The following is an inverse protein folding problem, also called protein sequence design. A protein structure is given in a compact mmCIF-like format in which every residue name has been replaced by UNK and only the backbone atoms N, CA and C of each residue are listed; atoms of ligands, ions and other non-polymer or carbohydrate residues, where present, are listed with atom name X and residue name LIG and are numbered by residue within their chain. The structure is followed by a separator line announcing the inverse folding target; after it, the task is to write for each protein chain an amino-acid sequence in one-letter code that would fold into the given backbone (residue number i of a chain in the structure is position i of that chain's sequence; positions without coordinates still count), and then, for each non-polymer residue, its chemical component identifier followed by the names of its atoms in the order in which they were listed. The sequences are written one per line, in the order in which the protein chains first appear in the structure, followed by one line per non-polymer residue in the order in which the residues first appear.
data_IF_518299587543
#
_entry.id   IF_518299587543
#
_cell.length_a   1.000
_cell.length_b   1.000
_cell.length_c   1.000
_cell.angle_alpha   90.00
_cell.angle_beta   90.00
_cell.angle_gamma   90.00
#
_symmetry.space_group_name_H-M   'P 1'
#
loop_
_entity.id
_entity.type
_entity.pdbx_description
1 polymer ?
#
# COMPACT_ATOMS: atom_id res chain seq x y z
N UNK A 1 7.37 23.74 14.54
CA UNK A 1 6.50 22.81 15.25
C UNK A 1 7.04 21.29 14.28
N UNK A 2 6.58 20.17 14.38
CA UNK A 2 6.46 19.21 13.75
C UNK A 2 5.19 19.69 12.55
N UNK A 3 5.02 19.02 11.01
CA UNK A 3 4.50 19.47 10.25
C UNK A 3 3.83 17.92 9.92
N UNK A 4 4.02 17.11 10.29
CA UNK A 4 3.70 15.74 9.81
C UNK A 4 3.79 14.39 11.21
N UNK A 5 2.31 13.52 10.50
CA UNK A 5 2.55 12.39 12.29
C UNK A 5 1.85 11.47 11.44
N UNK A 6 2.90 10.30 11.62
CA UNK A 6 2.90 8.86 10.78
C UNK A 6 2.39 7.91 11.49
N UNK A 7 1.63 6.59 10.52
CA UNK A 7 1.48 5.64 11.19
C UNK A 7 1.23 4.50 10.40
N UNK A 8 1.45 3.48 10.85
CA UNK A 8 1.61 2.22 9.41
C UNK A 8 0.11 1.57 10.13
N UNK A 9 -0.56 0.98 8.88
CA UNK A 9 -2.12 0.50 8.47
C UNK A 9 -0.97 -1.00 7.79
N UNK A 10 -1.31 -2.08 8.93
CA UNK A 10 -0.78 -3.06 9.15
C UNK A 10 -1.76 -4.59 9.25
N UNK A 11 -1.85 -5.66 9.17
CA UNK A 11 -2.29 -7.29 9.45
C UNK A 11 -2.42 -7.70 8.04
N UNK A 12 -2.80 -9.00 8.59
CA UNK A 12 -3.54 -9.61 7.25
C UNK A 12 -4.53 -9.34 6.76
N UNK A 13 -4.43 -9.03 5.02
CA UNK A 13 -5.42 -8.16 4.36
C UNK A 13 -6.72 -9.76 4.29
N UNK A 14 -6.19 -10.65 4.67
CA UNK A 14 -7.48 -12.06 4.48
C UNK A 14 -7.73 -12.11 5.63
N UNK A 15 -7.55 -11.65 6.80
CA UNK A 15 -7.92 -11.94 7.81
C UNK A 15 -8.09 -10.34 8.93
N UNK A 16 -7.41 -10.85 10.17
CA UNK A 16 -7.74 -9.69 11.05
C UNK A 16 -6.25 -8.22 10.72
N UNK A 17 -6.67 -7.35 10.46
CA UNK A 17 -5.78 -5.73 9.69
C UNK A 17 -6.65 -4.62 10.31
N UNK A 18 -5.59 -3.86 10.12
CA UNK A 18 -5.73 -2.51 10.33
C UNK A 18 -7.20 -1.71 9.96
N UNK A 19 -8.35 -2.39 9.30
CA UNK A 19 -9.55 -1.78 8.89
C UNK A 19 -10.39 -2.45 10.18
N UNK A 20 -10.05 -3.29 10.82
CA UNK A 20 -10.69 -4.24 11.93
C UNK A 20 -10.28 -3.27 13.42
N UNK A 21 -9.23 -2.62 13.54
CA UNK A 21 -8.74 -1.88 14.71
C UNK A 21 -9.90 -1.42 15.68
N UNK A 22 -10.72 -0.88 14.99
CA UNK A 22 -11.88 -0.31 15.65
C UNK A 22 -13.25 -1.16 15.54
N UNK A 23 -14.56 -0.37 15.98
CA UNK A 23 -15.90 -1.40 15.79
C UNK A 23 -16.06 -0.92 14.34
N UNK A 24 -15.96 0.31 13.54
CA UNK A 24 -16.31 0.11 12.38
C UNK A 24 -15.11 -0.11 11.27
N UNK A 25 -15.29 -0.46 10.63
CA UNK A 25 -14.34 -0.62 9.15
C UNK A 25 -14.03 0.64 8.95
N UNK A 26 -11.95 0.28 8.80
CA UNK A 26 -11.31 1.26 8.76
C UNK A 26 -11.61 3.13 9.65
N UNK A 27 -12.46 2.84 10.93
CA UNK A 27 -12.84 3.93 11.77
C UNK A 27 -11.21 4.45 12.28
N UNK A 28 -10.36 3.91 12.40
CA UNK A 28 -8.82 4.34 13.19
C UNK A 28 -8.22 5.21 12.33
N UNK A 29 -8.52 4.98 10.69
CA UNK A 29 -8.23 6.34 9.62
C UNK A 29 -9.04 7.68 9.95
N UNK A 30 -10.36 7.29 10.20
CA UNK A 30 -11.09 8.60 10.53
C UNK A 30 -10.74 9.43 11.97
N UNK A 31 -10.31 8.76 12.65
CA UNK A 31 -9.58 9.21 14.40
C UNK A 31 -8.39 9.69 14.24
N UNK A 32 -7.28 9.30 13.20
CA UNK A 32 -6.16 9.29 13.57
C UNK A 32 -6.07 10.57 12.32
N UNK A 33 -6.78 10.89 11.38
CA UNK A 33 -7.31 12.11 10.81
C UNK A 33 -7.57 13.63 11.16
N UNK A 34 -8.14 12.91 11.96
CA UNK A 34 -8.82 14.44 12.57
C UNK A 34 -8.49 14.90 13.66
N UNK A 35 -7.94 13.79 14.36
CA UNK A 35 -6.60 13.93 15.41
C UNK A 35 -5.29 14.98 14.69
N UNK A 36 -5.15 14.46 13.72
CA UNK A 36 -3.86 15.15 13.07
C UNK A 36 -3.94 16.52 12.81
N UNK A 37 -5.68 16.47 12.21
CA UNK A 37 -6.19 18.21 11.70
C UNK A 37 -6.25 18.86 13.06
N UNK A 38 -6.66 18.17 14.69
CA UNK A 38 -7.53 18.88 15.87
C UNK A 38 -6.04 19.48 16.34
N UNK A 39 -4.66 18.93 15.62
CA UNK A 39 -3.09 19.50 15.71
C UNK A 39 -2.22 20.06 14.99
N UNK A 40 -2.98 19.99 13.87
CA UNK A 40 -2.37 20.87 12.64
C UNK A 40 -1.05 20.70 12.31
N UNK A 41 -1.34 18.78 12.15
CA UNK A 41 -0.53 18.07 11.52
C UNK A 41 -0.95 17.34 9.79
N UNK A 42 -0.25 16.80 8.96
CA UNK A 42 -0.40 16.55 8.02
C UNK A 42 -0.35 14.94 8.17
N UNK A 43 -1.40 14.45 8.51
CA UNK A 43 -1.86 12.61 8.23
C UNK A 43 -0.63 11.72 7.48
N UNK A 44 -0.14 11.27 7.88
CA UNK A 44 1.39 10.29 7.21
C UNK A 44 0.57 8.57 7.46
N UNK A 45 -0.08 7.85 6.05
CA UNK A 45 0.05 6.33 6.50
C UNK A 45 1.06 5.76 5.86
N UNK A 46 1.48 4.68 6.48
CA UNK A 46 2.93 3.42 6.04
C UNK A 46 1.51 2.85 5.74
N UNK A 47 1.47 2.43 4.17
CA UNK A 47 0.69 1.37 3.89
C UNK A 47 1.18 -0.03 4.32
N UNK A 48 1.79 -0.88 4.85
CA UNK A 48 2.07 -2.03 5.10
C UNK A 48 1.34 -3.31 5.12
N UNK A 49 0.86 -3.91 4.18
CA UNK A 49 -0.06 -4.80 4.13
C UNK A 49 0.62 -6.43 3.70
N UNK A 50 1.11 -6.09 2.72
CA UNK A 50 1.87 -7.38 1.91
C UNK A 50 2.44 -8.32 3.05
N UNK A 51 3.29 -7.87 4.21
CA UNK A 51 4.28 -8.74 4.68
C UNK A 51 3.41 -9.51 6.10
N UNK A 52 2.68 -8.53 6.60
CA UNK A 52 1.53 -9.39 7.31
C UNK A 52 0.44 -10.74 7.15
N UNK A 53 0.25 -10.75 5.48
CA UNK A 53 -1.01 -10.95 4.78
C UNK A 53 -0.32 -12.45 4.91
N UNK A 54 -1.40 -13.54 4.30
CA UNK A 54 -1.31 -14.65 4.47
C UNK A 54 -1.09 -14.83 2.20
N UNK A 55 -0.52 -15.85 2.27
CA UNK A 55 0.34 -17.40 2.23
C UNK A 55 1.20 -17.38 3.38
N UNK A 56 1.66 -16.64 3.88
CA UNK A 56 3.06 -16.70 4.59
C UNK A 56 3.01 -15.50 5.57
N UNK A 57 2.07 -15.23 6.30
CA UNK A 57 1.89 -14.07 7.76
C UNK A 57 3.24 -13.83 8.05
N UNK A 58 4.28 -12.63 7.78
CA UNK A 58 5.13 -12.19 8.89
C UNK A 58 6.45 -12.42 7.75
N UNK A 59 6.45 -13.14 7.08
CA UNK A 59 7.39 -13.49 5.79
C UNK A 59 7.68 -12.28 4.71
N UNK A 60 8.68 -12.04 4.74
CA UNK A 60 9.12 -11.13 3.31
C UNK A 60 9.18 -11.80 2.12
N UNK A 61 8.37 -12.71 1.66
CA UNK A 61 7.86 -13.81 0.37
C UNK A 61 7.14 -12.87 -0.54
N UNK A 62 7.60 -11.99 -0.72
CA UNK A 62 6.82 -10.84 -2.07
C UNK A 62 6.24 -11.26 -2.66
N UNK A 63 6.97 -11.94 -3.58
CA UNK A 63 6.62 -12.62 -5.03
C UNK A 63 5.30 -13.79 -4.55
N UNK A 64 5.83 -14.58 -3.50
CA UNK A 64 4.82 -15.68 -3.59
C UNK A 64 3.01 -14.75 -3.07
N UNK A 65 3.34 -13.66 -2.15
CA UNK A 65 2.06 -13.36 -1.02
C UNK A 65 1.23 -12.62 -3.51
N UNK A 66 1.99 -11.49 -3.56
CA UNK A 66 1.72 -10.56 -5.28
C UNK A 66 1.25 -11.53 -6.07
N UNK A 67 1.38 -12.78 -5.83
CA UNK A 67 1.03 -13.69 -7.10
C UNK A 67 -0.24 -14.47 -6.50
N UNK A 68 -0.55 -14.11 -5.16
CA UNK A 68 -1.69 -14.85 -4.62
C UNK A 68 -3.12 -13.79 -5.13
N UNK A 69 -3.78 -14.59 -6.02
CA UNK A 69 -5.29 -13.45 -6.36
C UNK A 69 -5.43 -13.19 -5.36
N UNK A 70 -6.51 -14.55 -4.07
CA UNK A 70 -7.26 -14.35 -3.18
C UNK A 70 -6.56 -13.54 -2.42
N UNK A 71 -5.12 -13.40 -1.69
CA UNK A 71 -4.33 -12.20 -0.85
C UNK A 71 -4.56 -10.83 -1.91
N UNK A 72 -4.34 -10.52 -3.21
CA UNK A 72 -4.49 -9.20 -3.94
C UNK A 72 -5.90 -9.03 -3.60
N UNK A 73 -6.89 -9.91 -4.16
CA UNK A 73 -8.42 -9.12 -4.00
C UNK A 73 -8.19 -8.49 -2.73
N UNK A 74 -8.14 -8.96 -1.53
CA UNK A 74 -8.56 -8.15 -0.56
C UNK A 74 -7.46 -7.18 0.06
N UNK A 75 -5.95 -7.26 -0.31
CA UNK A 75 -5.39 -6.25 -0.48
C UNK A 75 -6.13 -4.73 -1.02
N UNK A 76 -6.23 -4.86 -2.42
CA UNK A 76 -7.13 -3.82 -3.09
C UNK A 76 -8.80 -3.36 -2.49
N UNK A 77 -9.07 -4.63 -1.91
CA UNK A 77 -10.67 -4.04 -1.44
C UNK A 77 -9.87 -3.22 0.00
N UNK A 78 -9.26 -3.59 0.76
CA UNK A 78 -8.35 -2.77 1.95
C UNK A 78 -7.86 -1.41 1.64
N UNK A 79 -7.34 -1.31 -0.08
CA UNK A 79 -7.08 -0.17 -0.31
C UNK A 79 -8.14 0.90 -0.94
N UNK A 80 -8.82 0.43 -1.10
CA UNK A 80 -10.55 1.39 -1.66
C UNK A 80 -10.98 1.57 -0.74
N UNK A 81 -10.79 1.09 0.84
CA UNK A 81 -11.06 1.10 2.13
C UNK A 81 -10.41 2.54 2.05
N UNK A 82 -8.86 2.44 2.04
CA UNK A 82 -8.39 3.49 2.67
C UNK A 82 -8.36 4.70 2.02
N UNK A 83 -9.07 4.95 0.97
CA UNK A 83 -9.09 5.85 -0.19
C UNK A 83 -10.36 6.09 0.11
N UNK A 84 -11.36 5.27 0.55
CA UNK A 84 -12.51 5.82 1.11
C UNK A 84 -12.36 7.00 2.32
N UNK A 85 -11.88 6.26 3.20
CA UNK A 85 -12.13 7.32 4.75
C UNK A 85 -10.77 8.55 4.33
N UNK A 86 -10.10 8.32 3.91
CA UNK A 86 -9.19 9.57 3.62
C UNK A 86 -10.35 10.69 2.43
N UNK A 87 -10.85 9.81 1.05
CA UNK A 87 -11.85 10.96 0.63
C UNK A 87 -12.75 11.57 1.41
N UNK A 88 -13.61 10.89 2.66
CA UNK A 88 -14.38 11.35 3.68
C UNK A 88 -13.70 12.80 4.54
N UNK A 89 -12.17 12.43 4.69
CA UNK A 89 -11.77 13.42 4.95
C UNK A 89 -11.97 14.61 4.39
N UNK A 90 -11.33 14.64 2.96
CA UNK A 90 -11.52 15.96 2.13
C UNK A 90 -10.33 16.77 2.29
N UNK A 91 -9.19 16.47 3.20
CA UNK A 91 -8.09 17.24 3.09
C UNK A 91 -6.53 16.38 3.04
N UNK A 92 -5.64 17.08 2.83
CA UNK A 92 -4.25 16.55 2.20
C UNK A 92 -4.07 15.56 3.43
N UNK A 93 -3.72 13.71 2.74
CA UNK A 93 -3.29 12.44 3.18
C UNK A 93 -1.89 12.21 2.52
N UNK A 94 -1.15 12.16 3.59
CA UNK A 94 -0.03 11.76 2.62
C UNK A 94 0.20 9.97 2.69
N UNK A 95 -0.31 8.89 1.84
CA UNK A 95 0.05 7.61 1.85
C UNK A 95 1.04 7.16 1.41
N UNK A 96 2.24 6.55 1.86
CA UNK A 96 3.91 6.01 1.74
C UNK A 96 3.13 4.80 2.00
N UNK A 97 3.35 4.05 0.21
CA UNK A 97 2.74 2.46 -0.29
C UNK A 97 3.78 1.85 0.06
N UNK A 98 4.00 0.64 0.88
CA UNK A 98 4.22 -0.74 0.94
C UNK A 98 5.96 -0.08 0.84
N UNK A 99 6.58 0.21 1.49
CA UNK A 99 8.04 1.05 1.17
C UNK A 99 8.74 0.24 0.97
N UNK A 100 9.11 -1.28 1.52
CA UNK A 100 10.14 -2.18 0.89
C UNK A 100 10.14 -3.31 -0.31
N UNK A 101 8.53 -3.72 -0.31
CA UNK A 101 8.16 -4.11 -1.56
C UNK A 101 8.50 -3.85 -3.28
N UNK A 102 8.71 -2.65 -2.85
CA UNK A 102 8.99 -1.99 -4.78
C UNK A 102 10.64 -2.59 -4.68
N UNK A 103 11.58 -2.39 -3.69
CA UNK A 103 13.00 -3.12 -3.42
C UNK A 103 13.02 -3.96 -3.39
N UNK A 104 12.36 -5.17 -3.13
CA UNK A 104 12.16 -6.46 -3.22
C UNK A 104 11.99 -7.17 -4.80
N UNK A 105 10.80 -6.24 -5.38
CA UNK A 105 10.50 -6.59 -6.98
C UNK A 105 11.50 -6.21 -7.44
N UNK A 106 12.28 -5.26 -7.54
CA UNK A 106 13.27 -4.69 -8.13
C UNK A 106 14.61 -5.94 -8.07
N UNK A 107 15.00 -5.91 -6.73
CA UNK A 107 15.78 -7.38 -6.66
C UNK A 107 15.49 -8.70 -7.00
N UNK A 108 14.31 -9.19 -7.67
CA UNK A 108 13.96 -10.06 -7.10
C UNK A 108 13.91 -10.19 -8.92
N UNK A 109 13.27 -9.20 -9.52
CA UNK A 109 12.74 -9.11 -11.36
C UNK A 109 13.69 -8.22 -11.95
N UNK A 110 14.66 -7.51 -11.55
CA UNK A 110 15.31 -5.98 -12.09
C UNK A 110 14.37 -4.91 -12.58
N UNK A 111 14.88 -4.39 -13.12
CA UNK A 111 14.63 -3.12 -14.08
C UNK A 111 13.13 -3.32 -14.70
N UNK A 112 12.91 -4.16 -14.86
CA UNK A 112 11.48 -4.34 -16.19
C UNK A 112 10.43 -4.78 -15.45
N UNK A 113 9.66 -3.48 -14.74
CA UNK A 113 8.49 -4.17 -13.83
C UNK A 113 6.93 -4.64 -14.78
N UNK A 114 7.27 -4.59 -16.25
CA UNK A 114 6.43 -5.64 -16.70
C UNK A 114 6.46 -7.14 -16.60
N UNK A 115 7.72 -7.59 -16.18
CA UNK A 115 8.39 -8.59 -16.09
C UNK A 115 7.87 -9.45 -14.69
N UNK A 116 7.99 -8.49 -13.71
CA UNK A 116 7.22 -8.86 -12.20
C UNK A 116 5.91 -8.90 -11.92
N UNK A 117 5.50 -10.51 -11.96
CA UNK A 117 4.09 -10.70 -12.01
C UNK A 117 3.45 -10.28 -10.51
N UNK A 118 2.29 -9.63 -10.32
CA UNK A 118 1.28 -9.03 -9.37
C UNK A 118 0.06 -9.76 -9.64
N UNK A 119 -0.72 -10.34 -9.21
CA UNK A 119 -1.90 -10.71 -9.56
C UNK A 119 -3.05 -9.58 -9.33
N UNK A 120 -2.88 -8.35 -10.48
CA UNK A 120 -4.06 -7.38 -10.50
C UNK A 120 -5.59 -7.61 -11.46
N UNK A 121 -5.34 -7.82 -12.96
CA UNK A 121 -6.43 -8.39 -13.33
C UNK A 121 -6.98 -10.03 -12.96
N UNK A 122 -5.89 -10.60 -12.36
CA UNK A 122 -6.06 -12.10 -12.21
C UNK A 122 -6.50 -11.91 -10.28
N UNK A 123 -6.66 -11.00 -9.71
CA UNK A 123 -7.42 -10.85 -8.53
C UNK A 123 -8.73 -11.07 -8.85
N UNK A 124 -9.20 -10.38 -9.80
CA UNK A 124 -10.58 -10.66 -9.95
C UNK A 124 -11.09 -9.29 -9.50
N UNK A 125 -10.43 -8.79 -9.07
CA UNK A 125 -11.13 -6.99 -8.75
C UNK A 125 -11.93 -6.60 -10.22
N UNK A 126 -13.48 -6.04 -9.82
CA UNK A 126 -13.71 -5.82 -11.16
C UNK A 126 -13.27 -4.15 -11.75
N UNK A 127 -12.61 -3.53 -10.67
CA UNK A 127 -11.44 -2.06 -11.15
C UNK A 127 -10.67 -2.95 -11.67
N UNK A 128 -9.91 -3.64 -11.79
CA UNK A 128 -8.74 -4.07 -12.25
C UNK A 128 -8.88 -4.25 -13.89
N UNK A 129 -10.23 -4.64 -14.06
CA UNK A 129 -10.55 -5.30 -15.16
C UNK A 129 -9.82 -4.15 -16.32
N UNK A 130 -8.65 -4.74 -17.47
CA UNK A 130 -8.16 -4.20 -18.47
C UNK A 130 -6.68 -3.54 -17.71
N UNK A 131 -6.25 -3.88 -16.56
CA UNK A 131 -4.78 -3.57 -15.94
C UNK A 131 -4.25 -4.85 -16.59
N UNK A 132 -2.61 -4.70 -16.21
CA UNK A 132 -1.90 -6.17 -16.41
C UNK A 132 -1.36 -6.54 -15.58
N UNK A 133 -1.61 -8.24 -15.04
CA UNK A 133 -0.71 -8.72 -13.78
C UNK A 133 0.73 -8.71 -13.91
N UNK A 134 1.12 -7.21 -13.29
CA UNK A 134 2.49 -7.15 -13.00
C UNK A 134 2.59 -5.68 -12.25
N UNK A 135 3.86 -5.96 -11.75
CA UNK A 135 4.19 -4.32 -10.92
C UNK A 135 3.74 -3.10 -11.66
N UNK A 136 3.97 -2.78 -13.18
CA UNK A 136 3.33 -2.00 -13.67
C UNK A 136 1.87 -1.90 -13.45
N UNK A 137 1.36 -2.94 -13.75
CA UNK A 137 -0.34 -2.92 -13.74
C UNK A 137 -0.75 -2.38 -12.12
N UNK A 138 -0.06 -3.12 -11.13
CA UNK A 138 -0.12 -2.87 -9.57
C UNK A 138 0.12 -1.32 -9.40
N UNK A 139 0.85 -1.02 -9.65
CA UNK A 139 1.10 0.54 -9.89
C UNK A 139 0.06 1.56 -10.70
N UNK A 140 -0.25 1.43 -11.66
CA UNK A 140 -1.25 1.87 -12.30
C UNK A 140 -2.53 1.99 -11.40
N UNK A 141 -3.13 0.48 -11.15
CA UNK A 141 -4.60 0.20 -10.02
C UNK A 141 -4.23 1.21 -9.11
N UNK A 142 -3.45 1.03 -8.24
CA UNK A 142 -3.48 2.24 -7.15
C UNK A 142 -3.67 3.58 -7.12
N UNK A 143 -2.70 4.08 -8.46
CA UNK A 143 -3.05 5.49 -8.65
C UNK A 143 -4.87 5.75 -10.15
N UNK A 144 -4.86 4.81 -10.20
CA UNK A 144 -6.83 4.49 -10.25
C UNK A 144 -7.21 4.95 -9.71
N UNK A 145 -7.09 4.00 -8.47
CA UNK A 145 -8.19 3.89 -7.72
C UNK A 145 -8.35 4.93 -6.67
N UNK A 146 -7.12 5.73 -6.74
CA UNK A 146 -6.80 6.96 -6.06
C UNK A 146 -7.47 8.37 -6.31
N UNK A 147 -7.18 8.06 -7.63
CA UNK A 147 -7.41 9.49 -8.34
C UNK A 147 -9.15 9.24 -8.55
N UNK A 148 -10.24 8.46 -8.68
CA UNK A 148 -11.38 8.08 -8.94
C UNK A 148 -12.30 8.47 -7.44
N UNK A 149 -11.78 8.19 -6.26
CA UNK A 149 -12.14 8.00 -5.30
C UNK A 149 -11.52 9.17 -4.13
N UNK A 150 -10.46 9.48 -4.33
CA UNK A 150 -9.26 10.12 -2.73
C UNK A 150 -8.20 11.45 -3.81
N UNK A 151 -8.97 12.05 -4.27
CA UNK A 151 -7.46 12.78 -5.14
C UNK A 151 -6.85 13.65 -4.41
N UNK A 152 -7.79 14.02 -3.04
CA UNK A 152 -6.95 14.48 -1.94
C UNK A 152 -6.20 14.20 -1.29
N UNK A 153 -5.73 12.52 -1.59
CA UNK A 153 -3.99 11.45 -1.02
C UNK A 153 -3.42 12.07 -2.14
N UNK A 154 -2.05 12.30 -0.99
CA UNK A 154 -0.66 12.27 -2.11
C UNK A 154 -0.09 11.03 -1.97
N UNK A 155 0.21 10.31 -2.81
CA UNK A 155 0.64 8.80 -2.95
C UNK A 155 2.46 9.59 -2.90
N UNK A 156 3.03 8.23 -1.80
CA UNK A 156 4.21 8.96 -1.71
C UNK A 156 5.04 7.04 -1.97
N UNK A 157 5.87 7.05 -2.69
CA UNK A 157 6.63 6.19 -2.66
C UNK A 157 8.54 6.20 -2.21
N UNK A 158 8.48 4.60 -1.81
CA UNK A 158 10.08 4.63 -1.48
C UNK A 158 10.65 3.57 -2.51
N UNK A 159 12.10 4.63 -2.35
CA UNK A 159 13.34 3.53 -3.26
C UNK A 159 14.18 3.10 -2.74
N UNK A 160 14.03 1.87 -1.84
CA UNK A 160 15.43 1.22 -1.65
C UNK A 160 16.26 1.34 -2.12
N UNK A 161 17.38 1.98 -1.35
CA UNK A 161 18.84 2.03 -2.22
C UNK A 161 19.64 0.74 -2.49
N UNK A 162 19.05 -0.32 -1.23
CA UNK A 162 19.43 -1.59 -1.13
C UNK A 162 19.35 -2.66 -2.84
N UNK A 163 18.19 -2.30 -2.90
CA UNK A 163 17.85 -2.58 -4.25
C UNK A 163 18.24 -2.74 -5.72
N UNK A 164 19.49 -1.98 -5.97
CA UNK A 164 20.20 -2.03 -6.77
C UNK A 164 21.43 -2.50 -6.66
N UNK A 165 21.67 -3.04 -5.71
CA UNK A 165 22.93 -4.25 -5.23
C UNK A 165 24.14 -2.99 -4.86
N UNK A 166 23.63 -1.68 -5.31
CA UNK A 166 24.89 -1.34 -4.99
C UNK A 166 24.85 0.16 -3.82
N UNK A 167 24.86 -0.26 -2.69
CA UNK A 167 24.70 0.20 -1.38
C UNK A 167 25.31 1.45 -1.35
N UNK A 168 25.08 2.54 -0.73
CA UNK A 168 25.87 4.01 -0.37
C UNK A 168 26.03 3.48 1.41
N UNK A 169 25.80 2.47 1.78
CA UNK A 169 26.82 1.18 2.82
C UNK A 169 27.26 0.46 2.42
N UNK A 170 27.99 0.21 1.48
CA UNK A 170 28.79 -0.56 1.26
C UNK A 170 30.43 0.51 1.53
N UNK A 171 30.85 0.59 2.59
CA UNK A 171 31.95 0.83 3.04
C UNK A 171 32.24 0.20 4.61
N UNK A 172 33.19 -0.82 4.29
CA UNK A 172 33.64 -1.95 5.21
C UNK A 172 33.94 -3.38 4.77
#
# INVERSE_FOLDING_TARGET
AWDYRYQYLAGDCTGDNWAQWNTLDGQFVTYYVDDSEANGYIPVFTYYVVVPSSPSPGSEDYSLKVSNAWTMWYYYENWKLLMQKCAEFGAAVIVHVEPDLWGFMQKDHGVHPESCYVAVAASGLSEAFGFEDSARGFARLLVALRDASAPNVILAWHVSSWATGTDIIVNG
#
